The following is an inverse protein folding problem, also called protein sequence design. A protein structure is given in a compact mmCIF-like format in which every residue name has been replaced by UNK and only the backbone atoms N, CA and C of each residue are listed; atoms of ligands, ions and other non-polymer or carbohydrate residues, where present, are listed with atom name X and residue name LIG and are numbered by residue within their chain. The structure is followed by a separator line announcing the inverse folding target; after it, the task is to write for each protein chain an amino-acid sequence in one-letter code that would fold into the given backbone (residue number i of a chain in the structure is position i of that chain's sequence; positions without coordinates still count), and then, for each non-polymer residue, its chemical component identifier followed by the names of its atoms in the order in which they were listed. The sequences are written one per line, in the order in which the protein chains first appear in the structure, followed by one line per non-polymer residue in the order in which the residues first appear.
data_IF_796232990068
#
_entry.id   IF_796232990068
#
_cell.length_a   1.000
_cell.length_b   1.000
_cell.length_c   1.000
_cell.angle_alpha   90.00
_cell.angle_beta   90.00
_cell.angle_gamma   90.00
#
_symmetry.space_group_name_H-M   'P 1'
#
loop_
_entity.id
_entity.type
_entity.pdbx_description
1 polymer ?
#
# COMPACT_ATOMS: atom_id res chain seq x y z
N UNK A 1 11.47 -13.05 -7.92
CA UNK A 1 12.28 -12.43 -8.77
C UNK A 1 11.77 -11.69 -7.14
N UNK A 2 12.72 -10.71 -6.51
CA UNK A 2 12.37 -9.61 -5.52
C UNK A 2 11.70 -8.18 -5.57
N UNK A 3 10.83 -8.18 -5.07
CA UNK A 3 10.15 -6.73 -5.28
C UNK A 3 10.39 -5.59 -4.14
N UNK A 4 10.50 -4.22 -4.02
CA UNK A 4 10.68 -3.57 -2.76
C UNK A 4 9.63 -3.07 -2.74
N UNK A 5 8.82 -2.88 -1.88
CA UNK A 5 7.53 -2.40 -1.47
C UNK A 5 7.35 -1.77 -0.56
N UNK A 6 6.01 -0.61 -0.74
CA UNK A 6 6.13 0.56 -0.02
C UNK A 6 4.43 0.25 0.37
N UNK A 7 4.35 0.39 2.12
CA UNK A 7 2.98 0.35 2.23
C UNK A 7 2.73 1.82 2.76
N UNK A 8 1.05 2.65 1.94
CA UNK A 8 0.90 4.31 2.52
C UNK A 8 -0.48 4.13 2.99
N UNK A 9 -0.16 4.41 3.85
CA UNK A 9 -1.79 5.15 4.68
C UNK A 9 -2.14 6.23 5.04
N UNK A 10 -3.12 6.97 5.63
CA UNK A 10 -3.28 8.57 5.82
C UNK A 10 -2.19 9.09 6.15
N UNK A 11 -1.66 8.48 7.68
CA UNK A 11 -0.54 8.79 8.32
C UNK A 11 0.89 8.48 8.69
N UNK A 12 1.01 7.70 7.76
CA UNK A 12 2.17 6.90 7.38
C UNK A 12 2.79 6.36 6.10
N UNK A 13 4.10 6.45 5.81
CA UNK A 13 4.83 5.32 4.72
C UNK A 13 5.56 4.37 5.30
N UNK A 14 5.10 3.21 5.26
CA UNK A 14 5.93 2.19 5.42
C UNK A 14 6.88 1.36 4.90
N UNK A 15 7.94 1.10 4.40
CA UNK A 15 8.65 0.26 3.84
C UNK A 15 9.12 -1.03 4.11
N UNK A 16 8.41 -2.12 3.47
CA UNK A 16 8.96 -3.60 3.68
C UNK A 16 10.19 -3.51 3.86
N UNK A 17 11.08 -3.65 4.57
CA UNK A 17 12.38 -4.00 5.03
C UNK A 17 12.71 -4.97 4.63
N UNK A 18 12.27 -5.91 4.03
CA UNK A 18 12.84 -6.89 3.07
C UNK A 18 12.05 -7.26 1.75
N UNK A 19 13.16 -7.51 0.58
CA UNK A 19 12.49 -7.60 -0.35
C UNK A 19 11.06 -9.09 -0.19
N UNK A 20 9.86 -8.49 -0.88
CA UNK A 20 9.26 -9.72 -0.50
C UNK A 20 9.37 -10.41 -2.29
N UNK A 21 8.74 -11.51 -2.74
CA UNK A 21 8.60 -12.55 -3.88
C UNK A 21 7.82 -11.68 -4.71
N UNK A 22 6.46 -11.26 -4.00
CA UNK A 22 5.40 -10.24 -5.13
C UNK A 22 4.56 -9.37 -4.51
N UNK A 23 3.99 -8.77 -5.05
CA UNK A 23 2.97 -8.05 -4.89
C UNK A 23 1.58 -8.72 -3.32
N UNK A 24 1.11 -9.67 -3.62
CA UNK A 24 0.60 -10.52 -2.76
C UNK A 24 0.99 -10.80 -1.66
N UNK A 25 2.15 -10.61 -1.48
CA UNK A 25 3.17 -10.72 -0.16
C UNK A 25 3.42 -9.57 0.92
N UNK A 26 3.48 -8.53 0.06
CA UNK A 26 2.60 -7.20 0.68
C UNK A 26 1.38 -6.89 0.78
N UNK A 27 0.50 -7.49 -0.06
CA UNK A 27 -0.73 -7.05 0.47
C UNK A 27 -1.20 -7.98 1.64
N UNK A 28 -0.72 -9.62 1.82
CA UNK A 28 -0.75 -10.29 2.88
C UNK A 28 -0.15 -9.39 4.50
N UNK A 29 1.31 -8.83 3.91
CA UNK A 29 1.76 -8.17 5.14
C UNK A 29 1.00 -6.81 5.32
N UNK A 30 0.57 -5.30 4.43
CA UNK A 30 -0.38 -4.63 4.90
C UNK A 30 -1.61 -5.00 6.13
N UNK A 31 -2.57 -6.46 5.45
CA UNK A 31 -3.20 -6.71 6.10
C UNK A 31 -2.72 -7.53 7.73
N UNK A 32 -1.45 -7.94 7.56
CA UNK A 32 -1.27 -8.01 8.98
C UNK A 32 -1.10 -6.84 9.46
N UNK A 33 -0.87 -5.91 9.63
CA UNK A 33 -0.02 -4.48 10.10
C UNK A 33 -1.74 -3.84 10.71
N UNK A 34 -2.05 -3.96 9.87
CA UNK A 34 -3.73 -2.75 9.80
C UNK A 34 -5.10 -3.83 10.06
N UNK A 35 -5.08 -4.64 10.31
CA UNK A 35 -5.91 -5.43 9.85
C UNK A 35 -6.60 -5.78 8.83
N UNK A 36 -8.40 -6.00 8.77
CA UNK A 36 -8.85 -6.27 7.59
C UNK A 36 -8.70 -4.81 6.69
N UNK A 37 -8.71 -5.05 5.44
CA UNK A 37 -8.18 -4.27 4.53
C UNK A 37 -9.40 -4.87 3.04
N UNK A 38 -10.16 -4.08 2.55
CA UNK A 38 -11.01 -4.35 1.41
C UNK A 38 -10.52 -3.61 0.17
N UNK A 39 -9.69 -4.83 -0.77
CA UNK A 39 -9.23 -4.40 -2.42
C UNK A 39 -10.29 -3.92 -3.00
N UNK A 40 -9.72 -2.71 -3.80
CA UNK A 40 -10.64 -1.89 -4.70
C UNK A 40 -9.55 -2.03 -6.02
N UNK A 41 -8.80 -1.94 -6.19
CA UNK A 41 -8.13 -1.88 -7.49
C UNK A 41 -6.65 -3.12 -7.60
N UNK A 42 -6.29 -3.74 -7.43
CA UNK A 42 -5.31 -4.72 -7.55
C UNK A 42 -4.51 -4.82 -9.43
N UNK A 43 -3.07 -3.98 -9.30
CA UNK A 43 -2.43 -4.11 -10.84
C UNK A 43 -1.53 -5.01 -10.58
N UNK A 44 -0.57 -5.27 -11.53
CA UNK A 44 0.90 -5.81 -11.34
C UNK A 44 1.95 -5.15 -10.32
N UNK A 45 1.73 -4.33 -10.23
CA UNK A 45 2.98 -3.08 -9.33
C UNK A 45 2.16 -2.55 -8.36
N UNK A 46 0.94 -2.13 -8.31
CA UNK A 46 -0.11 -1.45 -6.82
C UNK A 46 -1.10 -2.27 -6.84
N UNK A 47 -1.72 -2.14 -5.55
CA UNK A 47 -2.69 -2.66 -4.69
C UNK A 47 -3.57 -1.62 -4.03
N UNK A 48 -4.64 -0.61 -4.26
CA UNK A 48 -5.27 -0.30 -3.19
C UNK A 48 -6.62 -0.57 -2.95
N UNK A 49 -6.70 -0.17 -1.47
CA UNK A 49 -8.05 -0.53 -1.29
C UNK A 49 -8.11 0.65 0.63
N UNK A 50 -9.25 -0.15 1.34
CA UNK A 50 -9.70 0.42 2.72
C UNK A 50 -9.67 -0.60 3.52
N UNK A 51 -9.11 0.07 4.53
CA UNK A 51 -9.55 -0.67 5.84
C UNK A 51 -10.07 0.41 7.31
N UNK A 52 -10.31 -0.19 8.25
CA UNK A 52 -10.94 0.58 9.37
C UNK A 52 -9.66 0.88 10.40
N UNK A 53 -9.61 2.07 10.01
CA UNK A 53 -8.45 2.83 11.33
C UNK A 53 -8.84 2.63 12.44
N UNK A 54 -8.13 3.19 14.03
CA UNK A 54 -8.19 2.58 15.20
C UNK A 54 -9.05 3.55 15.54
N UNK A 55 -9.55 4.72 15.16
CA UNK A 55 -10.59 5.18 15.06
C UNK A 55 -11.47 4.71 14.99
N UNK A 56 -11.88 3.25 14.19
CA UNK A 56 -13.04 3.35 13.73
C UNK A 56 -13.60 3.55 12.14
N UNK A 57 -12.89 4.69 11.57
CA UNK A 57 -13.31 5.28 10.43
C UNK A 57 -12.93 4.66 9.04
N UNK A 58 -12.98 4.32 8.00
CA UNK A 58 -12.59 3.91 6.69
C UNK A 58 -11.46 4.95 6.73
N UNK A 59 -9.99 4.14 6.47
CA UNK A 59 -9.15 4.65 5.74
C UNK A 59 -8.22 4.16 4.62
N UNK A 60 -7.79 5.17 3.00
CA UNK A 60 -7.44 4.48 2.40
C UNK A 60 -6.29 4.01 2.79
N UNK A 61 -5.54 2.99 1.91
CA UNK A 61 -4.30 2.13 2.02
C UNK A 61 -3.84 1.51 0.73
N UNK A 62 -2.62 1.63 0.36
CA UNK A 62 -2.10 1.95 -1.01
C UNK A 62 -0.62 0.68 -0.78
N UNK A 63 -0.50 -0.46 -1.06
CA UNK A 63 1.13 -0.94 -1.19
C UNK A 63 1.58 -0.92 -2.70
N UNK A 64 2.56 -0.50 -2.86
CA UNK A 64 3.67 -0.30 -4.04
C UNK A 64 4.73 -0.70 -4.24
N UNK A 65 4.79 -1.40 -5.01
CA UNK A 65 6.46 -1.31 -6.10
C UNK A 65 7.52 -0.48 -5.98
N UNK A 66 8.13 -0.23 -5.33
CA UNK A 66 8.73 1.25 -5.11
C UNK A 66 9.92 0.87 -6.19
N UNK A 67 10.10 0.22 -6.58
CA UNK A 67 11.32 -0.11 -8.10
C UNK A 67 10.56 0.26 -9.11
N UNK A 68 9.28 0.50 -9.46
CA UNK A 68 8.53 0.64 -10.95
C UNK A 68 8.38 2.71 -10.37
N UNK A 69 8.99 3.20 -10.48
CA UNK A 69 9.25 4.44 -10.36
C UNK A 69 8.08 5.46 -10.89
N UNK A 70 7.14 4.98 -11.97
CA UNK A 70 5.84 5.54 -12.68
C UNK A 70 4.80 5.75 -11.93
N UNK A 71 4.39 4.20 -10.92
CA UNK A 71 3.14 3.78 -10.41
C UNK A 71 3.13 4.01 -9.02
N UNK A 72 4.88 4.67 -8.49
CA UNK A 72 4.70 4.88 -7.40
C UNK A 72 4.82 7.26 -7.11
N UNK A 73 5.09 7.40 -8.23
CA UNK A 73 4.95 8.68 -8.44
C UNK A 73 3.26 9.23 -8.82
N UNK A 74 2.77 8.25 -9.43
CA UNK A 74 1.28 8.71 -9.33
C UNK A 74 0.82 8.53 -8.34
N UNK A 75 0.84 7.43 -7.30
CA UNK A 75 0.81 6.80 -6.06
C UNK A 75 0.65 7.88 -5.05
N UNK A 76 1.97 8.92 -5.23
CA UNK A 76 2.49 9.81 -3.90
C UNK A 76 1.48 11.25 -4.66
N UNK A 77 1.44 11.25 -5.58
CA UNK A 77 0.92 12.65 -5.90
C UNK A 77 -1.02 12.56 -5.66
N UNK A 78 -1.09 11.80 -6.05
CA UNK A 78 -2.61 10.97 -5.33
C UNK A 78 -3.14 11.34 -4.10
N UNK A 79 -2.24 10.84 -3.35
CA UNK A 79 -2.12 11.09 -1.66
C UNK A 79 -1.74 12.57 -1.21
N UNK A 80 -1.02 13.21 -1.95
CA UNK A 80 -0.65 14.65 -1.83
C UNK A 80 -1.78 15.63 -2.14
N UNK A 81 -2.70 14.98 -2.74
CA UNK A 81 -4.10 16.04 -2.83
C UNK A 81 -5.19 15.80 -1.88
N UNK A 82 -5.02 14.50 -1.23
CA UNK A 82 -5.82 14.08 -0.35
C UNK A 82 -5.47 14.43 1.06
N UNK A 83 -4.37 15.19 1.34
CA UNK A 83 -3.78 15.33 2.46
C UNK A 83 -4.19 17.30 2.87
#
# INVERSE_FOLDING_TARGET
MSITTAIITTDCIATIDQPVDCLLDAMIEAQNRVGQITWDDIAAERAHGTYRNPAGATAPITVVDTSTTTDLLDTIRTWMQHA
#
